data_IF_817199045979
#
_entry.id   IF_817199045979
#
_cell.length_a   1.000
_cell.length_b   1.000
_cell.length_c   1.000
_cell.angle_alpha   90.00
_cell.angle_beta   90.00
_cell.angle_gamma   90.00
#
_symmetry.space_group_name_H-M   'P 1'
#
loop_
_entity.id
_entity.type
_entity.pdbx_description
1 polymer ?
#
# COMPACT_ATOMS: atom_id res chain seq x y z
N UNK A 1 -37.51 -42.01 -38.69
CA UNK A 1 -38.10 -42.05 -37.19
C UNK A 1 -37.44 -40.79 -36.77
N UNK A 2 -37.78 -40.05 -36.31
CA UNK A 2 -36.74 -38.56 -35.25
C UNK A 2 -36.48 -39.27 -34.27
N UNK A 3 -34.25 -39.02 -34.05
CA UNK A 3 -33.96 -39.05 -32.83
C UNK A 3 -33.34 -37.58 -32.96
N UNK A 4 -34.01 -37.00 -31.68
CA UNK A 4 -33.40 -35.40 -31.59
C UNK A 4 -32.32 -35.93 -30.25
N UNK A 5 -30.97 -35.52 -30.63
CA UNK A 5 -30.00 -34.85 -29.60
C UNK A 5 -30.27 -33.83 -29.16
N UNK A 6 -29.39 -33.74 -27.88
CA UNK A 6 -29.30 -32.70 -27.21
C UNK A 6 -28.58 -31.67 -27.41
N UNK A 7 -28.76 -29.91 -27.58
CA UNK A 7 -28.08 -28.83 -27.92
C UNK A 7 -26.86 -29.06 -26.40
N UNK A 8 -25.97 -29.04 -27.53
CA UNK A 8 -24.28 -28.57 -26.18
C UNK A 8 -24.33 -27.11 -26.01
N UNK A 9 -24.65 -26.51 -24.96
CA UNK A 9 -24.52 -25.13 -24.34
C UNK A 9 -23.13 -24.66 -24.58
N UNK A 10 -23.04 -23.62 -25.43
CA UNK A 10 -21.45 -22.83 -26.03
C UNK A 10 -21.55 -21.61 -24.88
N UNK A 11 -20.66 -22.05 -23.74
CA UNK A 11 -20.22 -21.22 -22.84
C UNK A 11 -19.72 -19.74 -23.39
N UNK A 12 -20.33 -18.91 -23.01
CA UNK A 12 -19.88 -17.75 -23.68
C UNK A 12 -18.75 -16.97 -22.80
N UNK A 13 -17.63 -16.68 -22.65
CA UNK A 13 -16.34 -16.26 -21.82
C UNK A 13 -17.02 -14.79 -21.32
N UNK A 14 -16.67 -14.70 -20.38
CA UNK A 14 -17.47 -13.41 -19.65
C UNK A 14 -16.68 -12.09 -20.52
N UNK A 15 -17.44 -11.06 -20.15
CA UNK A 15 -16.57 -10.18 -20.92
C UNK A 15 -15.02 -9.72 -19.85
N UNK A 16 -14.21 -9.57 -19.80
CA UNK A 16 -13.05 -8.77 -19.26
C UNK A 16 -13.49 -7.49 -19.11
N UNK A 17 -13.03 -7.01 -17.53
CA UNK A 17 -13.66 -5.92 -17.59
C UNK A 17 -12.60 -5.69 -17.86
N UNK A 18 -12.28 -4.30 -19.40
CA UNK A 18 -11.38 -3.12 -19.39
C UNK A 18 -11.25 -2.33 -18.39
N UNK A 19 -10.27 -2.38 -17.58
CA UNK A 19 -10.00 -1.11 -16.36
C UNK A 19 -9.32 -0.13 -17.43
N UNK A 20 -9.95 0.88 -18.58
CA UNK A 20 -9.75 2.25 -18.92
C UNK A 20 -9.06 2.77 -17.54
N UNK A 21 -8.03 2.82 -16.72
CA UNK A 21 -7.32 3.88 -16.08
C UNK A 21 -6.87 5.15 -17.10
N UNK A 22 -7.84 5.83 -17.17
CA UNK A 22 -7.14 7.51 -16.65
C UNK A 22 -6.26 7.29 -16.01
N UNK A 23 -4.82 7.62 -16.14
CA UNK A 23 -3.71 7.30 -15.22
C UNK A 23 -3.26 8.98 -14.75
N UNK A 24 -4.19 8.64 -13.19
CA UNK A 24 -3.45 9.69 -12.74
C UNK A 24 -2.25 9.00 -11.65
N UNK A 25 -1.43 9.52 -11.27
CA UNK A 25 -0.47 8.78 -11.02
C UNK A 25 -0.80 7.91 -9.76
N UNK A 26 0.08 6.26 -9.73
CA UNK A 26 -0.64 5.51 -8.92
C UNK A 26 0.37 5.87 -7.75
N UNK A 27 -0.29 7.12 -6.99
CA UNK A 27 0.85 6.78 -5.59
C UNK A 27 1.85 6.93 -5.10
N UNK A 28 2.14 8.55 -5.73
CA UNK A 28 3.42 8.96 -4.92
C UNK A 28 2.45 8.47 -3.41
N UNK A 29 2.92 7.68 -2.67
CA UNK A 29 2.60 7.96 -1.42
C UNK A 29 3.34 9.47 -1.03
N UNK A 30 2.12 10.25 -1.03
CA UNK A 30 2.35 12.11 -1.04
C UNK A 30 3.00 12.41 0.73
N UNK A 31 4.44 11.42 0.49
CA UNK A 31 4.86 12.00 2.19
C UNK A 31 5.28 13.31 1.94
N UNK A 32 4.66 14.17 2.95
CA UNK A 32 4.98 15.35 2.54
C UNK A 32 6.31 15.73 2.79
N UNK A 33 6.86 16.86 2.57
CA UNK A 33 8.62 16.67 2.46
C UNK A 33 8.38 17.55 4.07
N UNK A 34 8.23 17.25 5.05
CA UNK A 34 8.27 18.20 6.39
C UNK A 34 8.84 17.25 7.55
N UNK A 35 9.68 18.02 8.13
CA UNK A 35 10.30 17.41 8.96
C UNK A 35 9.54 16.85 10.12
N UNK A 36 8.10 17.12 10.09
CA UNK A 36 7.10 16.82 10.94
C UNK A 36 7.34 15.22 11.09
N UNK A 37 7.33 14.76 9.29
CA UNK A 37 6.57 13.43 9.06
C UNK A 37 7.91 12.39 9.12
N UNK A 38 9.25 12.59 9.64
CA UNK A 38 10.83 12.00 9.36
C UNK A 38 10.22 11.93 11.71
N UNK A 39 9.96 12.68 12.04
CA UNK A 39 10.01 12.78 13.43
C UNK A 39 8.68 11.60 13.52
N UNK A 40 7.78 11.88 13.18
CA UNK A 40 6.67 10.91 13.62
C UNK A 40 6.94 9.40 12.98
N UNK A 41 7.39 9.20 11.69
CA UNK A 41 7.84 7.93 11.67
C UNK A 41 8.43 7.37 12.43
N UNK A 42 9.50 8.41 12.88
CA UNK A 42 10.75 7.98 13.84
C UNK A 42 10.63 7.62 15.47
N UNK A 43 9.02 8.43 15.64
CA UNK A 43 8.55 7.72 17.08
C UNK A 43 7.86 6.40 16.44
N UNK A 44 7.57 6.22 15.06
CA UNK A 44 6.58 4.72 15.11
C UNK A 44 7.81 3.72 15.28
N UNK A 45 9.11 4.09 14.80
CA UNK A 45 10.06 3.15 14.41
C UNK A 45 11.10 2.77 15.77
N UNK A 46 10.64 3.82 17.13
CA UNK A 46 10.81 3.56 18.76
C UNK A 46 10.32 2.69 18.67
N UNK A 47 9.37 2.47 18.18
CA UNK A 47 8.40 1.31 18.79
C UNK A 47 8.06 -0.13 18.57
N UNK A 48 9.94 -0.17 17.75
CA UNK A 48 10.09 -1.57 16.73
C UNK A 48 11.43 -1.11 17.11
N UNK A 49 12.41 -1.79 17.99
CA UNK A 49 13.71 -1.44 18.60
C UNK A 49 14.37 -2.27 17.46
N UNK A 50 14.28 -3.13 16.44
CA UNK A 50 14.53 -4.42 15.45
C UNK A 50 14.58 -3.11 14.03
N UNK A 51 14.28 -2.42 14.46
CA UNK A 51 13.96 -1.73 12.46
C UNK A 51 15.46 -0.80 12.74
N UNK A 52 15.99 -1.27 11.50
CA UNK A 52 16.15 -1.33 10.18
C UNK A 52 16.05 -3.26 10.57
N UNK A 53 15.04 -4.09 9.47
CA UNK A 53 15.53 -5.30 9.26
C UNK A 53 16.32 -5.69 8.02
N UNK A 54 16.69 -6.55 7.95
CA UNK A 54 17.25 -6.83 6.55
C UNK A 54 17.25 -8.89 6.83
N UNK A 55 16.45 -9.39 5.93
CA UNK A 55 16.40 -10.89 6.04
C UNK A 55 16.60 -11.71 5.12
N UNK A 56 16.58 -12.58 4.74
CA UNK A 56 16.37 -13.48 3.38
C UNK A 56 14.84 -13.59 3.31
N UNK A 57 14.28 -13.77 2.13
CA UNK A 57 12.85 -13.83 1.86
C UNK A 57 12.81 -15.38 1.62
N UNK A 58 12.06 -15.56 1.49
CA UNK A 58 11.54 -17.03 0.50
C UNK A 58 11.45 -17.64 -0.69
N UNK A 59 10.79 -16.21 -0.98
CA UNK A 59 10.09 -15.67 -2.21
C UNK A 59 10.70 -15.64 -3.03
N UNK A 60 9.77 -16.11 -4.58
CA UNK A 60 10.82 -15.71 -5.49
C UNK A 60 10.46 -14.51 -6.07
N UNK A 61 11.30 -13.63 -6.35
CA UNK A 61 10.97 -12.02 -6.63
C UNK A 61 11.87 -11.89 -8.06
N UNK A 62 10.14 -11.19 -8.65
CA UNK A 62 10.98 -10.39 -10.03
C UNK A 62 10.37 -9.10 -10.21
N UNK A 63 10.94 -8.41 -11.22
CA UNK A 63 11.01 -7.06 -11.55
C UNK A 63 10.64 -7.42 -12.96
N UNK A 64 9.24 -6.35 -13.46
CA UNK A 64 9.16 -6.23 -14.81
C UNK A 64 9.21 -4.56 -15.59
N UNK A 65 9.27 -4.41 -16.56
CA UNK A 65 9.11 -3.25 -17.12
C UNK A 65 8.28 -3.43 -17.98
N UNK A 66 7.19 -2.80 -18.57
CA UNK A 66 6.04 -3.71 -19.10
C UNK A 66 5.84 -5.25 -18.85
N UNK A 67 6.06 -6.04 -20.29
CA UNK A 67 6.34 -7.61 -20.53
C UNK A 67 7.57 -7.98 -20.39
N UNK A 68 8.82 -6.77 -20.47
CA UNK A 68 10.27 -7.10 -19.95
C UNK A 68 10.98 -7.39 -18.82
N UNK A 69 11.66 -9.03 -18.42
CA UNK A 69 11.47 -9.04 -17.39
C UNK A 69 13.08 -8.30 -16.88
N UNK A 70 12.84 -7.86 -15.61
CA UNK A 70 14.42 -6.82 -15.53
C UNK A 70 15.57 -7.46 -14.27
N UNK A 71 14.34 -8.20 -13.57
CA UNK A 71 15.09 -8.95 -12.66
C UNK A 71 14.52 -10.37 -11.98
N UNK A 72 15.14 -11.67 -11.55
CA UNK A 72 14.58 -12.74 -11.56
C UNK A 72 15.25 -13.47 -10.59
N UNK A 73 14.69 -13.31 -9.41
CA UNK A 73 15.78 -13.43 -8.06
C UNK A 73 14.95 -14.83 -7.04
N UNK A 74 15.66 -15.94 -6.88
CA UNK A 74 15.50 -16.47 -5.28
C UNK A 74 16.06 -16.30 -4.16
N UNK A 75 17.24 -15.60 -4.33
CA UNK A 75 18.19 -15.10 -3.53
C UNK A 75 17.61 -13.96 -2.99
N UNK A 76 17.14 -12.66 -3.08
CA UNK A 76 16.04 -11.92 -2.57
C UNK A 76 16.75 -11.67 -0.97
N UNK A 77 16.69 -10.30 -0.60
CA UNK A 77 16.67 -9.86 0.89
C UNK A 77 15.44 -8.57 1.19
N UNK A 78 14.76 -8.59 1.89
CA UNK A 78 13.74 -8.18 2.14
C UNK A 78 14.52 -7.07 3.04
N UNK A 79 13.75 -5.80 3.00
CA UNK A 79 14.64 -4.66 3.45
C UNK A 79 13.29 -4.50 4.41
N UNK A 80 13.22 -4.26 6.14
CA UNK A 80 11.97 -3.39 6.45
C UNK A 80 12.13 -2.06 7.32
N UNK A 81 11.99 -1.22 6.74
CA UNK A 81 12.00 -0.24 6.99
C UNK A 81 10.40 1.06 6.88
N UNK A 82 10.38 1.46 7.75
CA UNK A 82 9.14 2.65 7.42
C UNK A 82 9.83 4.14 7.71
N UNK A 83 9.69 5.10 6.73
CA UNK A 83 10.43 6.08 6.93
C UNK A 83 11.81 6.29 7.00
N UNK A 84 12.05 8.00 7.35
CA UNK A 84 13.64 8.10 7.06
C UNK A 84 14.55 6.87 7.56
N UNK A 85 15.40 6.26 7.28
CA UNK A 85 16.48 5.70 7.76
C UNK A 85 18.15 5.51 7.04
N UNK A 86 18.97 4.72 7.35
CA UNK A 86 20.18 5.08 6.83
C UNK A 86 20.50 4.82 6.08
N UNK A 87 19.60 4.40 4.94
CA UNK A 87 19.79 4.22 3.29
C UNK A 87 18.76 5.20 2.85
N UNK A 88 19.71 6.43 1.80
CA UNK A 88 18.63 6.99 1.11
C UNK A 88 17.61 5.99 0.14
N UNK A 89 16.89 6.37 -0.32
CA UNK A 89 15.35 6.38 -0.87
C UNK A 89 14.74 4.90 -0.26
N UNK A 90 15.00 4.77 0.89
CA UNK A 90 14.51 3.30 1.37
C UNK A 90 13.38 4.27 2.75
N UNK A 91 12.00 4.31 2.24
CA UNK A 91 11.52 4.89 3.15
C UNK A 91 10.56 3.77 3.40
N UNK A 92 10.26 2.55 2.44
CA UNK A 92 9.34 1.52 2.98
C UNK A 92 10.08 0.31 2.82
N UNK A 93 9.01 -0.99 3.08
CA UNK A 93 9.98 -2.50 3.03
C UNK A 93 10.04 -2.33 1.40
N UNK A 94 11.19 -3.32 1.30
CA UNK A 94 11.53 -3.00 -0.01
C UNK A 94 12.29 -4.38 -0.38
N UNK A 95 12.51 -5.08 -1.56
CA UNK A 95 13.07 -5.92 -1.55
C UNK A 95 14.45 -6.01 -2.50
N UNK A 96 15.82 -6.28 -2.05
CA UNK A 96 16.86 -6.11 -3.06
C UNK A 96 17.30 -7.51 -3.48
N UNK A 97 17.91 -7.53 -4.64
CA UNK A 97 17.81 -8.72 -5.25
C UNK A 97 19.57 -8.46 -5.56
N UNK A 98 20.21 -9.77 -5.64
CA UNK A 98 21.66 -9.78 -6.14
C UNK A 98 21.78 -9.38 -7.14
N UNK A 99 22.86 -8.51 -7.85
CA UNK A 99 22.98 -7.97 -9.17
C UNK A 99 23.27 -8.49 -10.44
N UNK A 100 23.80 -10.05 -10.11
CA UNK A 100 23.84 -10.94 -10.88
C UNK A 100 22.73 -11.92 -11.12
N UNK A 101 21.18 -11.28 -10.49
CA UNK A 101 19.99 -11.64 -10.67
C UNK A 101 19.28 -10.73 -12.01
N UNK A 102 19.72 -9.68 -12.17
CA UNK A 102 19.61 -8.11 -12.83
C UNK A 102 19.60 -8.35 -14.17
N UNK A 103 18.93 -8.01 -15.22
CA UNK A 103 19.45 -8.27 -16.83
C UNK A 103 19.83 -6.88 -16.81
N UNK A 104 21.47 -7.07 -17.29
CA UNK A 104 22.39 -6.40 -17.17
C UNK A 104 21.86 -5.29 -18.36
N UNK A 105 21.13 -5.70 -19.63
CA UNK A 105 20.65 -4.62 -20.25
C UNK A 105 19.58 -3.49 -19.83
N UNK A 106 19.57 -4.41 -19.06
CA UNK A 106 18.11 -3.20 -18.39
C UNK A 106 18.53 -2.07 -17.19
N UNK A 107 19.86 -1.95 -17.09
CA UNK A 107 20.36 -0.98 -16.15
C UNK A 107 21.36 -0.37 -17.28
N UNK A 108 20.20 1.47 -17.86
CA UNK A 108 21.50 1.79 -18.14
C UNK A 108 21.17 3.22 -17.26
N UNK A 109 22.72 3.81 -18.01
CA UNK A 109 22.88 5.41 -17.98
C UNK A 109 23.31 5.66 -15.90
N UNK A 110 24.54 5.12 -15.92
CA UNK A 110 24.78 4.73 -14.77
C UNK A 110 24.99 6.02 -13.67
N UNK A 111 24.88 6.66 -12.44
CA UNK A 111 24.92 7.63 -11.96
C UNK A 111 25.86 7.51 -10.89
N UNK A 112 26.97 7.68 -10.61
CA UNK A 112 27.47 7.41 -8.97
C UNK A 112 26.90 8.80 -8.20
N UNK A 113 25.97 8.74 -7.09
CA UNK A 113 26.31 9.78 -6.11
C UNK A 113 27.47 9.68 -4.99
N UNK A 114 27.63 10.98 -5.09
CA UNK A 114 28.75 11.08 -3.40
C UNK A 114 28.79 10.23 -2.11
N UNK A 115 27.27 9.90 -2.39
CA UNK A 115 26.97 8.66 -0.81
C UNK A 115 27.00 7.61 -1.13
N UNK A 116 27.90 7.18 -2.33
CA UNK A 116 28.48 5.92 -2.42
C UNK A 116 27.43 4.72 -3.02
N UNK A 117 26.44 5.49 -3.61
CA UNK A 117 25.37 5.02 -3.99
C UNK A 117 25.13 4.74 -5.95
N UNK A 118 24.97 4.24 -7.02
CA UNK A 118 24.53 4.21 -8.12
C UNK A 118 23.33 4.09 -8.03
N UNK A 119 22.51 4.95 -9.12
CA UNK A 119 21.73 5.35 -9.93
C UNK A 119 21.59 4.91 -10.96
N UNK A 120 20.50 3.75 -11.65
CA UNK A 120 20.40 3.62 -12.93
C UNK A 120 18.88 3.86 -13.09
N UNK A 121 18.74 4.38 -14.45
CA UNK A 121 17.67 4.26 -15.59
C UNK A 121 17.55 2.61 -15.89
N UNK A 122 16.08 2.34 -15.97
CA UNK A 122 15.86 1.26 -16.41
C UNK A 122 15.08 1.05 -17.54
N UNK A 123 15.81 0.47 -18.74
CA UNK A 123 15.11 0.36 -19.88
C UNK A 123 14.75 -0.84 -20.56
N UNK A 124 13.56 -1.02 -20.84
CA UNK A 124 13.59 -2.40 -21.88
C UNK A 124 12.75 -2.48 -22.89
N UNK A 125 12.47 -2.88 -23.47
CA UNK A 125 10.96 -3.54 -24.43
C UNK A 125 10.43 -2.07 -25.24
N UNK A 126 11.40 -0.67 -25.10
CA UNK A 126 11.06 0.36 -25.80
C UNK A 126 10.11 1.64 -24.44
N UNK A 127 10.33 0.69 -23.58
CA UNK A 127 10.03 1.06 -21.98
C UNK A 127 10.89 1.79 -21.13
N UNK A 128 11.09 2.95 -20.80
CA UNK A 128 12.11 3.55 -20.02
C UNK A 128 11.65 4.07 -18.27
N UNK A 129 12.38 3.71 -17.67
CA UNK A 129 11.93 4.42 -16.04
C UNK A 129 13.20 5.02 -15.78
N UNK A 130 13.39 6.63 -15.43
CA UNK A 130 14.76 7.05 -15.02
C UNK A 130 14.86 7.09 -13.42
N UNK A 131 15.80 7.10 -12.89
CA UNK A 131 16.45 6.80 -11.56
C UNK A 131 15.26 5.98 -10.61
N UNK A 132 15.46 4.90 -11.21
CA UNK A 132 14.46 3.70 -11.41
C UNK A 132 15.29 2.41 -10.59
N UNK A 133 16.55 2.59 -11.02
CA UNK A 133 17.36 1.09 -9.98
C UNK A 133 18.44 1.69 -9.39
N UNK A 134 18.48 1.05 -7.64
CA UNK A 134 19.77 1.69 -7.21
C UNK A 134 20.42 0.22 -6.24
N UNK A 135 21.92 0.81 -6.06
CA UNK A 135 22.91 -0.12 -5.34
C UNK A 135 23.06 0.76 -4.14
N UNK A 136 23.23 0.51 -2.63
CA UNK A 136 24.82 1.04 -2.16
C UNK A 136 25.79 0.44 -1.94
N UNK A 137 27.11 1.04 -2.20
CA UNK A 137 28.00 0.36 -2.49
C UNK A 137 28.89 -0.03 -0.89
N UNK A 138 28.32 0.88 0.12
CA UNK A 138 28.68 0.04 1.43
C UNK A 138 27.52 1.08 2.76
N UNK A 139 26.25 -0.21 2.55
CA UNK A 139 25.44 0.28 3.39
C UNK A 139 26.31 0.16 5.02
N UNK A 140 25.87 0.96 5.81
CA UNK A 140 26.15 0.91 7.06
C UNK A 140 25.45 0.01 8.01
N UNK A 141 26.04 -0.69 9.18
CA UNK A 141 25.05 -1.27 9.81
C UNK A 141 23.75 -0.63 10.63
N UNK A 142 22.85 -2.00 10.68
CA UNK A 142 23.10 -3.24 10.61
C UNK A 142 23.08 -3.78 8.92
N UNK A 143 23.23 -3.30 7.89
CA UNK A 143 22.32 -3.15 6.50
C UNK A 143 23.35 -3.50 5.96
N UNK A 144 24.56 -4.09 6.29
CA UNK A 144 25.53 -4.73 5.22
C UNK A 144 25.40 -5.76 4.15
N UNK A 145 24.23 -6.62 4.69
CA UNK A 145 24.15 -7.73 3.92
C UNK A 145 23.27 -6.80 2.50
N UNK A 146 23.00 -5.92 2.29
CA UNK A 146 22.56 -5.40 1.19
C UNK A 146 23.75 -4.94 0.05
N UNK A 147 25.00 -4.32 0.39
CA UNK A 147 25.95 -4.74 -0.21
C UNK A 147 26.14 -5.82 -1.63
N UNK A 148 26.29 -4.74 -2.58
CA UNK A 148 26.65 -5.48 -4.07
C UNK A 148 24.81 -6.15 -4.48
N UNK A 149 23.46 -5.64 -3.83
CA UNK A 149 22.38 -5.85 -4.44
C UNK A 149 21.58 -4.41 -4.45
N UNK A 150 20.75 -4.83 -5.72
CA UNK A 150 19.99 -3.68 -6.28
C UNK A 150 18.22 -3.61 -5.99
N UNK A 151 18.05 -2.73 -6.02
CA UNK A 151 16.56 -2.25 -5.10
C UNK A 151 16.07 -1.48 -6.88
N UNK A 152 14.73 -1.41 -6.90
CA UNK A 152 13.72 -0.73 -7.93
C UNK A 152 13.03 0.21 -7.56
N UNK A 153 12.59 1.28 -7.94
CA UNK A 153 11.58 2.39 -7.79
C UNK A 153 10.27 0.91 -7.70
N UNK A 154 9.20 1.46 -6.70
CA UNK A 154 7.78 1.00 -6.50
C UNK A 154 6.48 1.91 -7.76
N UNK A 155 7.23 2.53 -8.85
CA UNK A 155 6.43 3.14 -9.91
C UNK A 155 6.13 3.15 -10.87
N UNK A 156 5.55 2.73 -11.72
CA UNK A 156 5.26 2.61 -13.24
C UNK A 156 6.66 3.18 -13.75
N UNK A 157 6.82 2.61 -14.81
CA UNK A 157 6.14 1.19 -15.99
C UNK A 157 6.70 0.47 -15.28
N UNK A 158 7.91 0.22 -13.76
CA UNK A 158 7.87 -0.70 -13.20
C UNK A 158 6.72 -1.80 -12.53
N UNK A 159 7.00 -3.23 -12.78
CA UNK A 159 5.89 -4.08 -11.88
C UNK A 159 6.91 -5.54 -11.11
N UNK A 160 6.23 -5.33 -9.61
CA UNK A 160 7.16 -6.03 -8.88
C UNK A 160 6.48 -7.34 -8.74
N UNK A 161 6.61 -8.67 -8.67
CA UNK A 161 6.05 -9.80 -8.44
C UNK A 161 6.86 -10.38 -6.85
N UNK A 162 5.98 -10.99 -6.47
CA UNK A 162 6.14 -12.10 -5.14
C UNK A 162 5.42 -13.67 -6.02
N UNK A 163 5.94 -14.49 -6.38
CA UNK A 163 6.31 -16.00 -7.19
C UNK A 163 4.89 -15.28 -8.27
N UNK A 164 3.91 -15.67 -8.61
CA UNK A 164 2.96 -15.04 -9.80
C UNK A 164 2.15 -13.84 -9.63
N UNK A 165 2.24 -13.55 -8.66
CA UNK A 165 0.98 -12.34 -8.14
C UNK A 165 1.88 -10.95 -8.43
N UNK A 166 1.45 -9.75 -9.00
CA UNK A 166 1.78 -8.65 -8.47
C UNK A 166 1.37 -7.90 -7.26
N UNK A 167 2.77 -7.34 -6.95
CA UNK A 167 2.46 -6.54 -5.94
C UNK A 167 1.76 -4.98 -6.14
N UNK A 168 0.84 -4.60 -5.00
CA UNK A 168 0.35 -3.12 -5.48
C UNK A 168 0.70 -2.11 -4.89
N UNK A 169 1.99 -2.44 -3.83
CA UNK A 169 2.44 -1.03 -3.74
C UNK A 169 4.10 -0.97 -3.23
N UNK A 170 4.40 -1.61 -1.97
CA UNK A 170 5.50 -2.04 -1.89
C UNK A 170 5.52 -3.72 -1.07
N UNK A 171 6.35 -4.23 -0.61
CA UNK A 171 6.80 -5.15 -0.07
C UNK A 171 6.14 -5.34 0.97
N UNK A 172 5.53 -6.71 1.37
CA UNK A 172 4.58 -7.00 2.38
C UNK A 172 5.79 -7.53 3.60
N UNK A 173 5.73 -6.74 4.64
CA UNK A 173 6.31 -7.04 5.99
C UNK A 173 5.86 -8.36 6.89
N UNK A 174 6.54 -9.22 6.77
CA UNK A 174 6.49 -10.25 7.69
C UNK A 174 5.77 -9.99 9.03
N UNK A 175 6.55 -9.69 9.56
CA UNK A 175 6.09 -8.89 11.02
C UNK A 175 4.71 -8.15 11.09
N UNK A 176 4.10 -7.44 10.13
CA UNK A 176 3.16 -6.63 10.26
C UNK A 176 1.96 -7.38 10.23
N UNK A 177 1.04 -7.74 11.40
CA UNK A 177 0.16 -7.86 10.91
C UNK A 177 -1.17 -7.06 10.79
N UNK A 178 -2.27 -7.42 10.52
CA UNK A 178 -3.79 -6.76 10.50
C UNK A 178 -4.90 -7.74 10.54
N UNK A 179 -5.16 -7.30 11.91
CA UNK A 179 -6.37 -7.97 11.98
C UNK A 179 -7.72 -7.09 12.31
N UNK A 180 -9.11 -8.24 11.83
CA UNK A 180 -10.21 -7.82 11.77
C UNK A 180 -11.16 -8.85 12.63
N UNK A 181 -11.47 -7.74 13.27
CA UNK A 181 -12.55 -8.56 14.64
C UNK A 181 -13.90 -7.87 14.73
N UNK A 182 -15.34 -8.75 14.50
CA UNK A 182 -16.48 -8.20 14.83
C UNK A 182 -16.53 -7.80 16.15
N UNK A 183 -17.24 -6.25 16.35
CA UNK A 183 -17.50 -5.62 17.99
C UNK A 183 -18.98 -5.27 17.78
N UNK A 184 -19.62 -5.65 19.12
CA UNK A 184 -21.06 -4.60 19.27
C UNK A 184 -20.58 -3.67 20.17
N UNK A 185 -19.62 -2.90 20.48
CA UNK A 185 -19.10 -1.59 20.75
C UNK A 185 -19.76 -0.86 20.40
N UNK A 186 -20.74 0.23 20.88
CA UNK A 186 -21.64 1.42 19.78
C UNK A 186 -19.91 2.40 19.70
N UNK A 187 -19.84 2.54 18.78
CA UNK A 187 -19.25 3.92 17.83
C UNK A 187 -19.91 4.92 17.34
N UNK A 188 -19.56 6.33 17.72
CA UNK A 188 -20.00 7.02 17.36
C UNK A 188 -18.66 7.86 16.60
N UNK A 189 -19.44 8.43 15.04
CA UNK A 189 -18.18 9.34 14.50
C UNK A 189 -19.14 10.60 14.23
N UNK A 190 -18.53 11.93 14.52
CA UNK A 190 -18.62 13.18 13.83
C UNK A 190 -18.05 14.13 13.95
N UNK A 191 -18.00 15.00 13.30
CA UNK A 191 -17.26 16.19 12.89
C UNK A 191 -18.11 17.62 12.67
N UNK A 192 -17.34 18.74 13.57
CA UNK A 192 -17.99 19.85 14.47
C UNK A 192 -19.67 19.44 14.96
N UNK A 193 -19.60 18.57 15.33
CA UNK A 193 -20.81 18.64 16.32
C UNK A 193 -22.13 17.88 14.98
N UNK A 194 -21.57 17.14 13.94
CA UNK A 194 -22.78 16.67 13.11
C UNK A 194 -22.05 15.22 13.05
N UNK A 195 -22.79 14.57 13.31
CA UNK A 195 -23.09 13.19 13.35
C UNK A 195 -22.89 12.38 11.64
N UNK A 196 -22.06 11.81 11.50
CA UNK A 196 -21.45 11.37 10.43
C UNK A 196 -21.81 9.97 10.42
N UNK A 197 -21.36 8.94 11.71
CA UNK A 197 -22.16 7.78 11.27
C UNK A 197 -22.50 7.44 13.12
N UNK A 198 -23.30 6.21 12.86
CA UNK A 198 -23.04 5.89 14.40
C UNK A 198 -23.76 4.05 14.43
N UNK A 199 -22.71 3.22 14.76
CA UNK A 199 -22.89 1.44 14.52
C UNK A 199 -22.96 1.22 16.12
N UNK A 200 -23.30 0.02 16.16
CA UNK A 200 -23.48 -1.27 17.30
C UNK A 200 -22.98 -2.51 16.56
N UNK A 201 -22.42 -2.88 15.30
CA UNK A 201 -21.76 -3.74 14.56
C UNK A 201 -21.04 -3.47 13.34
N UNK A 202 -19.79 -2.67 14.35
CA UNK A 202 -18.58 -2.50 13.69
C UNK A 202 -17.98 -3.47 13.76
N UNK A 203 -16.73 -3.37 12.63
CA UNK A 203 -15.51 -4.14 12.05
C UNK A 203 -14.31 -3.25 12.87
N UNK A 204 -13.58 -3.72 13.96
CA UNK A 204 -12.59 -2.84 14.17
C UNK A 204 -11.22 -3.93 13.75
N UNK A 205 -10.20 -2.61 13.08
CA UNK A 205 -9.33 -3.33 12.56
C UNK A 205 -8.05 -2.71 12.74
N UNK A 206 -7.27 -4.08 13.42
CA UNK A 206 -5.92 -3.65 14.48
C UNK A 206 -4.60 -4.13 13.62
N UNK A 207 -4.04 -3.42 13.06
CA UNK A 207 -2.13 -2.69 12.59
C UNK A 207 -1.77 -2.54 13.04
N UNK A 208 -0.36 -3.09 12.90
CA UNK A 208 0.84 -2.94 13.74
C UNK A 208 1.31 -1.82 13.73
N UNK A 209 1.43 -1.17 15.34
CA UNK A 209 2.03 -0.05 15.19
C UNK A 209 0.78 0.84 14.43
N UNK A 210 -0.44 0.55 13.81
CA UNK A 210 -0.94 1.85 13.84
C UNK A 210 -2.18 1.81 14.71
N UNK A 211 -3.54 3.05 14.65
CA UNK A 211 -4.26 3.38 15.19
C UNK A 211 -5.45 2.31 14.57
N UNK A 212 -6.52 1.91 15.78
CA UNK A 212 -7.55 1.16 15.56
C UNK A 212 -8.56 1.93 14.42
N UNK A 213 -8.60 1.15 13.42
CA UNK A 213 -9.59 1.72 12.57
C UNK A 213 -11.37 1.13 12.60
N UNK A 214 -11.64 1.81 12.70
CA UNK A 214 -13.48 1.37 12.60
C UNK A 214 -14.41 1.32 11.57
N UNK A 215 -14.08 0.46 10.71
CA UNK A 215 -15.43 -0.40 9.33
C UNK A 215 -16.74 0.17 10.14
N UNK A 216 -17.14 0.49 9.85
CA UNK A 216 -18.79 0.50 9.73
C UNK A 216 -19.74 0.30 8.24
N UNK A 217 -20.89 -0.63 8.51
CA UNK A 217 -21.81 -1.06 7.43
C UNK A 217 -22.18 0.62 6.64
N UNK A 218 -22.28 0.61 5.76
CA UNK A 218 -23.00 1.34 4.69
C UNK A 218 -24.20 2.44 5.48
N UNK A 219 -25.02 1.40 5.54
CA UNK A 219 -26.07 1.26 6.39
C UNK A 219 -26.27 2.03 7.91
N UNK A 220 -25.20 2.19 8.22
CA UNK A 220 -24.92 2.77 9.67
C UNK A 220 -24.53 4.29 9.43
N UNK A 221 -24.10 4.94 8.48
CA UNK A 221 -24.06 6.03 7.84
C UNK A 221 -24.67 6.93 7.97
N UNK A 222 -24.71 8.45 8.02
CA UNK A 222 -25.72 9.09 8.98
C UNK A 222 -25.86 10.26 7.60
N UNK A 223 -24.77 10.47 7.32
CA UNK A 223 -24.76 11.85 6.07
C UNK A 223 -24.57 11.08 4.99
N UNK A 224 -24.66 12.30 3.77
CA UNK A 224 -24.27 12.11 2.19
C UNK A 224 -22.41 11.86 2.27
N UNK A 225 -22.22 10.67 1.78
CA UNK A 225 -21.57 10.58 0.74
C UNK A 225 -21.29 10.83 -0.34
N UNK A 226 -19.96 11.92 -0.80
CA UNK A 226 -19.49 11.92 -2.13
C UNK A 226 -18.42 10.99 -2.37
N UNK A 227 -18.27 10.30 -3.72
CA UNK A 227 -17.27 9.89 -4.49
C UNK A 227 -15.99 10.48 -4.61
N UNK A 228 -15.25 10.43 -3.77
CA UNK A 228 -14.07 11.63 -4.38
C UNK A 228 -12.53 10.88 -5.54
N UNK A 229 -12.09 11.35 -6.12
CA UNK A 229 -11.11 11.36 -7.06
C UNK A 229 -9.94 10.34 -6.71
N UNK A 230 -9.73 10.68 -4.96
CA UNK A 230 -8.52 10.29 -4.82
C UNK A 230 -8.48 8.46 -3.98
N UNK A 231 -7.59 8.01 -5.19
CA UNK A 231 -7.39 6.63 -4.52
C UNK A 231 -6.28 6.59 -3.47
N UNK A 232 -6.24 5.49 -2.53
CA UNK A 232 -5.08 4.73 -2.04
C UNK A 232 -4.86 3.38 -2.05
N UNK A 233 -3.54 2.98 -2.39
CA UNK A 233 -2.64 2.02 -1.96
C UNK A 233 -2.28 1.33 -1.17
N UNK A 234 -2.80 -0.32 -0.34
CA UNK A 234 -2.08 -0.65 0.95
C UNK A 234 -1.78 -1.83 0.87
N UNK A 235 -0.68 -2.70 0.68
CA UNK A 235 -0.10 -3.78 0.38
C UNK A 235 -1.05 -5.31 1.06
N UNK A 236 -1.64 -4.83 2.21
CA UNK A 236 -2.18 -5.70 2.94
C UNK A 236 -3.59 -5.62 3.14
N UNK A 237 -4.39 -4.50 2.31
CA UNK A 237 -5.90 -4.15 2.10
C UNK A 237 -6.44 -3.95 1.13
N UNK A 238 -5.64 -3.55 -0.05
CA UNK A 238 -5.99 -3.11 -1.59
C UNK A 238 -5.92 -2.00 -1.99
N UNK A 239 -6.69 -1.85 -2.92
CA UNK A 239 -7.20 -0.46 -3.20
C UNK A 239 -8.19 0.26 -2.66
N UNK A 240 -8.28 1.69 -2.36
CA UNK A 240 -9.34 2.31 -1.58
C UNK A 240 -9.74 2.95 -2.33
N UNK A 241 -10.79 3.36 -2.51
CA UNK A 241 -11.97 4.29 -2.63
C UNK A 241 -12.60 5.43 -1.44
N UNK A 242 -12.00 6.73 -2.10
CA UNK A 242 -12.04 7.52 -0.63
C UNK A 242 -13.63 8.22 -1.01
N UNK A 243 -14.22 8.92 0.14
CA UNK A 243 -15.43 9.89 0.13
C UNK A 243 -15.43 10.81 0.69
N UNK A 244 -15.96 11.77 0.28
CA UNK A 244 -16.11 13.14 0.92
C UNK A 244 -17.52 13.39 1.66
N UNK A 245 -17.62 13.69 2.69
CA UNK A 245 -19.13 14.03 3.63
C UNK A 245 -19.58 15.40 2.96
N UNK A 246 -21.24 15.57 2.43
CA UNK A 246 -21.92 16.74 2.43
C UNK A 246 -22.42 17.17 4.17
N UNK A 247 -21.87 18.71 4.43
CA UNK A 247 -21.90 18.68 5.92
C UNK A 247 -22.69 20.35 5.40
N UNK A 248 -24.13 20.42 5.46
CA UNK A 248 -24.77 21.72 4.58
C UNK A 248 -24.20 21.80 3.26
N UNK A 249 -23.73 23.53 3.08
CA UNK A 249 -23.36 23.82 2.37
C UNK A 249 -21.88 23.67 1.88
N UNK A 250 -21.02 22.94 2.90
CA UNK A 250 -20.01 22.55 2.40
C UNK A 250 -19.59 21.04 2.52
N UNK A 251 -18.37 20.57 1.67
CA UNK A 251 -17.93 19.29 1.77
C UNK A 251 -16.75 19.49 2.67
N UNK A 252 -16.63 18.12 3.33
CA UNK A 252 -15.35 17.85 4.02
C UNK A 252 -14.44 16.85 3.14
N UNK A 253 -13.81 17.09 2.31
CA UNK A 253 -12.84 16.42 1.31
C UNK A 253 -12.27 15.14 2.40
N UNK A 254 -12.41 13.70 1.49
CA UNK A 254 -11.79 12.84 1.32
C UNK A 254 -11.71 12.51 3.28
N UNK A 255 -12.64 12.29 4.03
CA UNK A 255 -13.18 11.90 5.16
C UNK A 255 -13.44 10.73 5.39
N UNK A 256 -13.52 9.95 4.66
CA UNK A 256 -13.72 8.30 4.59
C UNK A 256 -13.00 7.47 3.56
N UNK A 257 -12.91 6.33 4.15
CA UNK A 257 -12.53 5.34 2.47
C UNK A 257 -13.28 4.01 3.17
N UNK A 258 -13.13 3.19 1.76
CA UNK A 258 -13.40 1.89 1.51
C UNK A 258 -12.08 0.91 0.59
N UNK A 259 -12.35 -0.26 0.84
CA UNK A 259 -11.90 -0.62 -0.26
C UNK A 259 -13.05 -1.98 -0.41
N UNK A 260 -13.95 -1.82 -2.41
CA UNK A 260 -14.49 -2.33 -2.96
C UNK A 260 -14.43 -3.87 -3.00
N UNK A 261 -12.70 -4.08 -3.16
CA UNK A 261 -12.03 -4.94 -3.38
C UNK A 261 -11.05 -5.20 -2.43
N UNK A 262 -11.11 -6.09 -1.21
CA UNK A 262 -9.85 -5.96 -0.54
C UNK A 262 -9.12 -7.09 -0.84
N UNK A 263 -7.90 -7.21 -0.51
CA UNK A 263 -6.88 -8.05 -0.48
C UNK A 263 -7.64 -9.52 0.19
N UNK A 264 -6.97 -11.09 -0.48
CA UNK A 264 -7.83 -12.04 0.23
C UNK A 264 -7.76 -12.47 1.08
N UNK A 265 -6.42 -11.51 2.26
CA UNK A 265 -6.22 -11.99 3.38
C UNK A 265 -7.41 -11.11 4.37
N UNK A 266 -7.83 -9.70 3.61
CA UNK A 266 -9.21 -8.86 4.34
C UNK A 266 -9.90 -8.88 4.28
N UNK A 267 -10.47 -9.90 3.79
CA UNK A 267 -12.17 -10.00 2.56
C UNK A 267 -13.50 -9.00 3.74
N UNK A 268 -12.81 -9.13 5.19
CA UNK A 268 -14.20 -9.03 6.01
C UNK A 268 -14.30 -7.16 5.50
N UNK A 269 -13.54 -6.88 5.47
CA UNK A 269 -13.71 -5.10 5.36
C UNK A 269 -14.22 -4.86 4.22
N UNK A 270 -14.81 -5.65 3.10
CA UNK A 270 -15.17 -5.27 1.88
C UNK A 270 -16.51 -4.46 1.58
N UNK A 271 -16.73 -3.12 1.10
CA UNK A 271 -17.72 -2.24 1.32
C UNK A 271 -17.86 -1.76 2.37
N UNK A 272 -17.67 -1.78 3.57
CA UNK A 272 -17.39 -1.06 4.57
C UNK A 272 -16.84 0.14 4.76
N UNK A 273 -17.49 1.54 5.32
CA UNK A 273 -16.82 2.24 5.53
C UNK A 273 -16.41 2.94 6.66
N UNK A 274 -14.82 3.41 6.16
CA UNK A 274 -14.05 3.88 7.47
C UNK A 274 -13.66 5.47 7.62
N UNK A 275 -14.13 6.10 8.74
CA UNK A 275 -13.51 7.49 8.81
C UNK A 275 -12.49 7.94 9.36
N UNK A 276 -11.43 8.68 9.06
CA UNK A 276 -10.47 9.34 9.12
C UNK A 276 -10.28 9.18 10.56
N UNK A 277 -9.84 8.90 11.64
CA UNK A 277 -9.93 9.25 12.66
C UNK A 277 -9.03 10.13 13.31
N UNK A 278 -7.63 10.79 12.24
CA UNK A 278 -6.86 11.93 12.48
C UNK A 278 -8.02 12.84 12.65
N UNK A 279 -8.99 13.06 11.49
CA UNK A 279 -9.56 13.84 10.82
C UNK A 279 -11.10 14.70 11.70
N UNK A 280 -12.04 13.34 12.06
CA UNK A 280 -13.04 13.30 12.62
C UNK A 280 -12.58 13.02 14.83
N UNK A 281 -14.07 12.97 15.31
CA UNK A 281 -14.31 12.80 16.56
C UNK A 281 -15.03 11.60 16.92
N UNK A 282 -14.29 10.50 17.08
CA UNK A 282 -14.82 8.91 17.23
C UNK A 282 -15.19 8.96 18.93
N UNK A 283 -16.34 8.37 19.16
CA UNK A 283 -16.63 8.00 20.39
C UNK A 283 -16.90 6.72 20.45
N UNK A 284 -16.32 5.67 21.50
CA UNK A 284 -16.91 4.12 21.60
C UNK A 284 -17.42 4.22 22.98
N UNK A 285 -18.39 3.66 23.40
CA UNK A 285 -18.80 2.64 24.21
C UNK A 285 -19.71 4.67 24.87
N UNK A 286 -19.30 5.50 24.88
CA UNK A 286 -19.82 6.67 24.77
C UNK A 286 -18.24 7.53 25.37
N UNK A 287 -17.38 6.93 25.43
CA UNK A 287 -16.32 7.46 25.31
C UNK A 287 -15.06 8.28 24.35
N UNK A 288 -15.24 9.89 24.12
CA UNK A 288 -14.54 10.50 23.14
C UNK A 288 -13.43 9.81 23.28
N UNK A 289 -12.62 9.41 21.84
CA UNK A 289 -11.23 8.97 22.06
C UNK A 289 -10.34 10.13 21.55
N UNK A 290 -9.08 10.28 21.84
CA UNK A 290 -8.51 11.44 21.22
C UNK A 290 -7.79 11.10 20.05
N UNK A 291 -7.85 11.84 18.70
CA UNK A 291 -7.29 11.95 17.48
C UNK A 291 -5.75 10.93 17.11
N UNK A 292 -5.64 10.28 16.66
CA UNK A 292 -4.43 9.82 16.67
C UNK A 292 -3.45 10.37 15.98
N UNK A 293 -2.29 10.64 15.86
CA UNK A 293 -1.10 11.49 15.33
C UNK A 293 -0.50 10.19 14.39
N UNK A 294 -0.79 9.50 13.06
CA UNK A 294 -0.22 9.23 12.47
C UNK A 294 0.62 9.97 11.01
N UNK A 295 1.74 9.17 10.16
CA UNK A 295 1.83 9.73 8.91
C UNK A 295 0.94 10.74 8.03
N UNK A 296 -0.50 10.43 7.76
CA UNK A 296 -1.14 10.92 7.70
C UNK A 296 -1.80 12.21 7.73
N UNK A 297 -1.83 12.47 9.28
CA UNK A 297 -2.48 13.66 10.08
C UNK A 297 -2.24 14.78 9.35
#
# INVERSE_FOLDING_TARGET
>A
MNGSGPARSRNRPSPALELTTRRGDPGSVNVPPSSDVGERLAALAGMRPWWPLVEPTPRWIRVRIGDELVADSRRAMLHVQYGPGALPRSFLPTYYVPVDDVTPAALVDPVEAETGLTVWAVAAGGLRADDAAWMHHRPPPPLEALAGMVTFSWRDPLTWFEEEEPLLAHARDPHKRVDVAASSRAVRVETDGVLLAQSRRPLLLFETSLPVRYYLPPDDVRIELVPSQTRSVCPYKGVATWWSARIGDRVAEDIAWSYPSPVPENPRIAGLICFRNERVDVAVDGQRLERPITPWS
#
